data_IF_808117390655
#
_entry.id   IF_808117390655
#
_cell.length_a   1.000
_cell.length_b   1.000
_cell.length_c   1.000
_cell.angle_alpha   90.00
_cell.angle_beta   90.00
_cell.angle_gamma   90.00
#
_symmetry.space_group_name_H-M   'P 1'
#
loop_
_entity.id
_entity.type
_entity.pdbx_description
1 polymer ?
#
# COMPACT_ATOMS: atom_id res chain seq x y z
N UNK A 1 -10.77 7.18 -3.74
CA UNK A 1 -11.31 6.15 -3.14
C UNK A 1 -10.74 6.34 -1.59
N UNK A 2 -11.36 6.14 -0.67
CA UNK A 2 -10.44 6.07 1.04
C UNK A 2 -9.97 4.43 0.92
N UNK A 3 -9.21 4.44 2.16
CA UNK A 3 -8.51 3.39 2.05
C UNK A 3 -9.09 2.06 2.41
N UNK A 4 -10.10 2.61 3.41
CA UNK A 4 -11.31 1.34 3.67
C UNK A 4 -12.48 0.92 2.54
N UNK A 5 -12.33 1.77 1.72
CA UNK A 5 -13.25 1.37 0.34
C UNK A 5 -12.48 0.27 -0.30
N UNK A 6 -11.00 0.60 -0.02
CA UNK A 6 -10.52 -0.06 -1.21
C UNK A 6 -10.23 -1.36 -0.55
N UNK A 7 -9.80 -1.52 0.76
CA UNK A 7 -9.73 -2.91 1.80
C UNK A 7 -10.98 -3.46 1.52
N UNK A 8 -12.08 -2.87 1.32
CA UNK A 8 -13.62 -3.73 1.33
C UNK A 8 -14.04 -4.04 -0.28
N UNK A 9 -13.66 -3.64 -1.19
CA UNK A 9 -13.62 -4.13 -2.49
C UNK A 9 -12.88 -4.92 -2.98
N UNK A 10 -11.74 -4.95 -2.35
CA UNK A 10 -10.54 -6.11 -2.96
C UNK A 10 -10.49 -7.29 -2.13
N UNK A 11 -11.32 -7.20 -0.76
CA UNK A 11 -10.78 -8.22 0.04
C UNK A 11 -9.39 -8.47 0.36
N UNK A 12 -9.05 -7.27 0.97
CA UNK A 12 -7.61 -7.08 1.68
C UNK A 12 -7.21 -7.56 3.16
N UNK A 13 -6.31 -8.39 3.41
CA UNK A 13 -5.69 -8.81 4.57
C UNK A 13 -5.21 -7.65 5.39
N UNK A 14 -6.11 -7.47 6.09
CA UNK A 14 -5.14 -6.04 7.05
C UNK A 14 -4.08 -6.84 7.96
N UNK A 15 -3.20 -6.20 8.15
CA UNK A 15 -2.23 -6.29 9.20
C UNK A 15 -1.76 -5.09 9.89
N UNK A 16 -1.48 -4.12 9.53
CA UNK A 16 -2.07 -2.76 10.22
C UNK A 16 -3.32 -1.88 9.93
N UNK A 17 -3.86 -1.44 10.48
CA UNK A 17 -5.23 -0.19 10.44
C UNK A 17 -4.50 0.46 10.49
N UNK A 18 -4.28 1.82 9.41
CA UNK A 18 -3.60 3.28 9.56
C UNK A 18 -5.09 4.33 9.54
N UNK A 19 -4.57 5.59 8.71
CA UNK A 19 -5.91 6.28 9.15
C UNK A 19 -6.81 5.37 7.88
N UNK A 20 -7.97 4.71 7.88
CA UNK A 20 -8.74 4.49 7.14
C UNK A 20 -9.82 5.01 6.20
N UNK A 21 -9.92 6.37 7.01
CA UNK A 21 -10.54 7.17 6.32
C UNK A 21 -10.24 8.46 5.24
N UNK A 22 -8.48 8.07 5.53
CA UNK A 22 -8.04 8.99 4.36
C UNK A 22 -7.94 8.46 2.88
N UNK A 23 -8.21 9.66 2.31
CA UNK A 23 -8.58 9.52 0.86
C UNK A 23 -7.02 8.37 0.08
N UNK A 24 -7.18 8.25 -1.03
CA UNK A 24 -6.34 7.62 -1.76
C UNK A 24 -6.35 7.91 -3.02
N UNK A 25 -5.27 8.79 -3.95
CA UNK A 25 -5.63 9.85 -4.90
C UNK A 25 -4.84 9.23 -5.78
N UNK A 26 -3.78 8.21 -5.67
CA UNK A 26 -3.10 7.62 -7.29
C UNK A 26 -2.53 6.31 -6.60
N UNK A 27 -1.90 5.80 -7.60
CA UNK A 27 -1.24 4.54 -7.36
C UNK A 27 -0.03 4.27 -8.00
N UNK A 28 1.65 4.13 -7.01
CA UNK A 28 2.51 3.38 -7.77
C UNK A 28 2.47 2.14 -7.29
N UNK A 29 3.61 1.07 -8.63
CA UNK A 29 3.58 0.22 -8.18
C UNK A 29 5.13 -0.09 -8.24
N UNK A 30 6.07 -0.88 -7.68
CA UNK A 30 7.34 -1.35 -7.97
C UNK A 30 7.95 -1.27 -6.59
N UNK A 31 9.24 -2.20 -6.26
CA UNK A 31 9.87 -2.86 -5.78
C UNK A 31 10.89 -2.18 -5.64
N UNK A 32 11.84 -1.10 -6.39
CA UNK A 32 12.81 -0.36 -6.22
C UNK A 32 13.07 0.55 -5.55
N UNK A 33 13.19 0.52 -3.89
CA UNK A 33 13.28 1.41 -3.08
C UNK A 33 13.20 3.09 -3.90
N UNK A 34 14.35 2.94 -4.14
CA UNK A 34 14.83 4.38 -5.25
C UNK A 34 14.20 4.67 -5.84
N UNK A 35 13.44 4.40 -6.82
CA UNK A 35 12.34 4.26 -7.74
C UNK A 35 11.09 5.15 -6.68
N UNK A 36 10.23 4.01 -6.04
CA UNK A 36 9.68 4.76 -5.31
C UNK A 36 9.62 6.14 -4.54
N UNK A 37 11.09 5.90 -3.58
CA UNK A 37 11.40 7.60 -3.34
C UNK A 37 11.20 8.54 -4.50
N UNK A 38 11.73 8.72 -5.56
CA UNK A 38 11.51 9.36 -6.59
C UNK A 38 10.33 9.61 -7.06
N UNK A 39 9.25 8.30 -7.17
CA UNK A 39 8.36 8.60 -7.94
C UNK A 39 6.95 8.98 -7.11
N UNK A 40 6.84 8.13 -6.10
CA UNK A 40 5.38 8.60 -5.29
C UNK A 40 5.00 9.84 -4.79
N UNK A 41 3.58 9.76 -4.59
CA UNK A 41 3.37 11.37 -4.31
C UNK A 41 2.81 10.99 -2.45
N UNK A 42 2.46 12.43 -1.96
CA UNK A 42 1.42 11.74 -0.95
C UNK A 42 0.30 11.09 -1.35
N UNK A 43 -0.19 11.11 -0.38
CA UNK A 43 -2.07 10.23 -0.24
C UNK A 43 -2.00 9.08 -1.93
N UNK A 44 -0.77 8.63 -2.22
CA UNK A 44 -0.95 7.17 -3.07
C UNK A 44 -0.72 6.05 -2.26
N UNK A 45 -1.76 4.81 -2.92
CA UNK A 45 -1.32 3.43 -2.03
C UNK A 45 0.01 3.39 -3.27
N UNK A 46 0.82 2.81 -2.75
CA UNK A 46 2.03 1.64 -3.00
C UNK A 46 2.05 -0.03 -3.04
N UNK A 47 1.76 -0.59 -4.29
CA UNK A 47 2.09 -1.81 -4.22
C UNK A 47 3.39 -2.65 -4.71
N UNK A 48 4.04 -3.45 -3.74
CA UNK A 48 4.80 -3.77 -3.16
C UNK A 48 5.01 -5.33 -3.46
N UNK A 49 6.05 -6.13 -3.47
CA UNK A 49 6.54 -7.41 -2.94
C UNK A 49 7.41 -7.44 -1.82
N UNK A 50 8.18 -6.07 -1.47
CA UNK A 50 8.69 -5.95 -0.38
C UNK A 50 8.27 -6.01 1.52
N UNK A 51 9.03 -6.68 2.08
CA UNK A 51 8.19 -7.26 3.41
C UNK A 51 8.88 -7.20 4.78
N UNK A 52 10.34 -6.01 4.01
CA UNK A 52 10.88 -5.51 5.17
C UNK A 52 10.78 -3.82 5.83
N UNK A 53 11.34 -3.74 7.44
CA UNK A 53 10.78 -2.89 7.64
C UNK A 53 11.17 -1.23 6.80
N UNK A 54 12.20 -1.19 5.78
CA UNK A 54 12.68 0.13 4.92
C UNK A 54 11.32 0.38 3.63
N UNK A 55 10.22 -0.59 3.58
CA UNK A 55 9.26 0.04 3.24
C UNK A 55 8.19 1.04 3.86
N UNK A 56 8.23 0.74 5.51
CA UNK A 56 7.58 1.92 5.59
C UNK A 56 8.36 3.23 6.05
N UNK A 57 9.54 3.05 6.12
CA UNK A 57 10.61 4.23 6.15
C UNK A 57 10.23 5.19 5.17
N UNK A 58 10.03 4.33 3.78
CA UNK A 58 9.96 5.15 2.29
C UNK A 58 8.56 5.55 2.62
N UNK A 59 7.10 4.72 2.86
CA UNK A 59 6.09 5.58 2.74
C UNK A 59 5.82 6.37 3.71
N UNK A 60 6.68 6.49 5.08
CA UNK A 60 6.57 7.97 5.91
C UNK A 60 7.07 9.16 5.02
N UNK A 61 8.50 9.20 4.63
CA UNK A 61 9.20 9.86 3.95
C UNK A 61 8.42 10.50 2.61
N UNK A 62 7.53 9.71 2.10
CA UNK A 62 6.52 10.31 0.82
C UNK A 62 5.07 10.03 1.06
N UNK A 63 4.60 10.20 2.41
CA UNK A 63 3.47 10.79 2.29
C UNK A 63 2.96 9.54 2.06
N UNK A 64 2.63 8.58 1.91
CA UNK A 64 1.72 7.25 1.45
C UNK A 64 1.19 6.64 2.34
N UNK A 65 -0.21 6.80 2.65
CA UNK A 65 -1.07 6.23 3.64
C UNK A 65 -0.48 4.72 3.56
N UNK A 66 -0.90 4.26 2.66
CA UNK A 66 -1.31 2.87 1.94
C UNK A 66 -0.19 1.90 1.30
N UNK A 67 0.18 1.16 2.04
CA UNK A 67 1.24 -0.08 1.53
C UNK A 67 0.14 -1.48 1.13
N UNK A 68 0.47 -2.13 0.04
CA UNK A 68 0.00 -3.47 -0.35
C UNK A 68 0.69 -4.30 -0.83
N UNK A 69 0.98 -5.19 0.00
CA UNK A 69 1.40 -6.37 -0.18
C UNK A 69 1.35 -7.46 -1.07
N UNK A 70 1.35 -7.31 -2.38
CA UNK A 70 1.22 -8.40 -3.39
C UNK A 70 1.98 -9.99 -3.38
N UNK A 71 1.35 -10.91 -4.39
CA UNK A 71 1.46 -12.42 -4.36
C UNK A 71 1.89 -13.20 -3.41
N UNK A 72 0.37 -12.84 -2.23
CA UNK A 72 0.61 -13.85 -1.07
C UNK A 72 2.24 -13.50 -0.18
N UNK A 73 2.55 -12.67 -0.34
CA UNK A 73 3.55 -12.74 0.42
C UNK A 73 2.97 -11.68 2.17
N UNK A 74 4.17 -12.37 3.20
CA UNK A 74 3.96 -11.86 4.55
C UNK A 74 4.84 -10.84 4.66
N UNK A 75 4.15 -9.67 5.10
CA UNK A 75 4.76 -8.73 6.15
C UNK A 75 5.70 -8.81 7.24
N UNK A 76 6.95 -9.07 7.44
CA UNK A 76 7.25 -9.23 8.70
C UNK A 76 6.99 -8.28 9.90
N UNK A 77 6.89 -8.70 10.82
CA UNK A 77 6.51 -8.40 12.16
C UNK A 77 6.79 -6.83 12.76
N UNK A 78 8.14 -6.96 12.11
CA UNK A 78 8.85 -5.39 12.63
C UNK A 78 8.24 -4.33 11.63
N UNK A 79 7.77 -4.65 10.54
CA UNK A 79 7.61 -3.43 9.36
C UNK A 79 5.91 -3.64 9.87
N UNK A 80 4.94 -4.70 10.05
CA UNK A 80 3.95 -4.42 10.73
C UNK A 80 3.65 -3.40 12.06
N UNK A 81 4.43 -3.78 12.99
CA UNK A 81 4.32 -2.81 14.57
C UNK A 81 4.86 -1.84 13.36
N UNK A 82 5.60 -1.36 12.78
CA UNK A 82 6.24 0.35 12.70
C UNK A 82 5.21 0.96 12.04
N UNK A 83 4.38 0.39 10.81
CA UNK A 83 3.26 0.63 10.43
C UNK A 83 1.79 1.28 11.18
N UNK A 84 1.76 0.25 12.25
CA UNK A 84 0.96 1.02 13.43
C UNK A 84 1.44 1.76 14.36
N UNK A 85 2.66 2.25 14.51
CA UNK A 85 2.83 3.29 14.66
C UNK A 85 3.20 4.37 13.92
N UNK A 86 3.12 4.50 13.13
CA UNK A 86 3.46 5.41 11.90
C UNK A 86 1.75 5.92 11.16
N UNK A 87 1.21 5.00 11.83
CA UNK A 87 -0.46 5.32 11.37
C UNK A 87 -0.55 4.92 10.09
N UNK A 88 0.03 3.79 9.36
CA UNK A 88 -0.13 3.20 7.90
C UNK A 88 -0.72 2.43 7.53
N UNK A 89 -1.75 2.00 6.47
CA UNK A 89 -2.19 1.26 6.35
C UNK A 89 -1.27 -0.02 5.23
N UNK A 90 -1.59 -0.89 6.10
CA UNK A 90 -0.63 -2.27 5.61
C UNK A 90 -1.50 -3.75 5.53
N UNK A 91 -1.67 -3.77 4.13
CA UNK A 91 -2.41 -4.71 3.59
C UNK A 91 -1.92 -6.00 2.89
N UNK A 92 -2.19 -7.02 2.80
CA UNK A 92 -1.49 -8.13 1.40
C UNK A 92 -3.08 -8.48 0.67
N UNK A 93 -2.28 -9.59 -0.11
CA UNK A 93 -3.43 -9.97 -1.41
C UNK A 93 -2.53 -10.90 -1.85
N UNK A 94 -3.30 -12.03 -2.15
CA UNK A 94 -2.80 -13.08 -3.05
C UNK A 94 -2.17 -12.90 -4.21
N UNK A 95 -2.94 -11.96 -5.06
CA UNK A 95 -2.92 -11.44 -5.80
C UNK A 95 -1.63 -11.00 -6.55
N UNK A 96 -1.66 -11.19 -8.14
CA UNK A 96 -0.45 -10.49 -8.48
C UNK A 96 -0.05 -8.79 -8.20
N UNK A 97 0.89 -7.97 -8.29
CA UNK A 97 0.65 -7.08 -8.89
C UNK A 97 -0.19 -6.41 -9.75
N UNK A 98 0.18 -7.02 -10.93
CA UNK A 98 -0.72 -6.84 -12.52
C UNK A 98 -2.72 -7.04 -11.76
N UNK A 99 -2.62 -7.47 -11.40
CA UNK A 99 -4.25 -8.36 -10.58
C UNK A 99 -4.91 -7.13 -9.93
N UNK A 100 -3.84 -6.84 -9.17
CA UNK A 100 -4.07 -5.83 -7.64
C UNK A 100 -3.73 -4.31 -9.25
N UNK A 101 -3.63 -3.83 -10.09
CA UNK A 101 -3.65 -2.59 -10.34
C UNK A 101 -5.14 -2.71 -10.89
N UNK A 102 -5.07 -3.97 -11.68
CA UNK A 102 -6.09 -3.83 -12.50
C UNK A 102 -7.56 -3.50 -11.83
N UNK A 103 -7.92 -4.85 -10.52
CA UNK A 103 -8.71 -4.16 -9.51
C UNK A 103 -9.05 -2.73 -9.06
N UNK A 104 -7.72 -2.35 -9.03
CA UNK A 104 -7.85 -1.08 -8.63
C UNK A 104 -8.56 -0.17 -9.37
N UNK A 105 -8.06 0.14 -10.87
CA UNK A 105 -8.49 0.89 -12.03
C UNK A 105 -10.15 0.42 -11.92
N UNK A 106 -10.66 -1.26 -12.01
CA UNK A 106 -11.71 -1.49 -11.71
C UNK A 106 -13.22 -0.54 -10.96
N UNK A 107 -12.12 -0.77 -9.54
CA UNK A 107 -12.68 -0.54 -8.93
C UNK A 107 -13.14 1.76 -8.52
N UNK A 108 -12.37 1.94 -9.84
CA UNK A 108 -12.15 3.67 -9.67
C UNK A 108 -11.25 4.35 -9.21
N UNK A 109 -9.95 3.39 -8.78
CA UNK A 109 -8.82 4.18 -8.57
C UNK A 109 -8.25 4.30 -9.73
N UNK A 110 -8.06 5.89 -10.12
CA UNK A 110 -6.92 6.10 -11.43
C UNK A 110 -5.60 6.41 -11.00
N UNK A 111 -4.73 6.02 -11.21
CA UNK A 111 -3.36 6.67 -11.74
C UNK A 111 -2.70 7.75 -12.27
N UNK A 112 -2.94 8.79 -11.80
CA UNK A 112 -2.40 9.81 -12.72
C UNK A 112 -1.01 9.86 -13.56
#
# INVERSE_FOLDING_TARGET
MTSREIVDALGLTVYSEGDLDRAVTGVVSGDLLSFIMAEARTDWLWITIQVHLNVCAVAVLKEVPFILVASGRTPAEDLVERCRLENITLCGSGHSAYEIAWRLHEAGCTSD
#
